data_IF_002970034156
#
_entry.id   IF_002970034156
#
_cell.length_a   1.000
_cell.length_b   1.000
_cell.length_c   1.000
_cell.angle_alpha   90.00
_cell.angle_beta   90.00
_cell.angle_gamma   90.00
#
_symmetry.space_group_name_H-M   'P 1'
#
loop_
_entity.id
_entity.type
_entity.pdbx_description
1 polymer ?
#
# COMPACT_ATOMS: atom_id res chain seq x y z
N UNK A 1 0.17 24.70 -12.42
CA UNK A 1 -0.54 23.73 -13.12
C UNK A 1 -1.24 22.14 -12.57
N UNK A 2 -2.25 21.96 -12.72
CA UNK A 2 -2.78 20.47 -12.24
C UNK A 2 -2.59 19.60 -13.35
N UNK A 3 -2.11 18.23 -12.85
CA UNK A 3 -2.37 17.37 -14.14
C UNK A 3 -3.65 17.08 -14.64
N UNK A 4 -4.27 16.95 -16.02
CA UNK A 4 -5.59 17.11 -16.08
C UNK A 4 -5.95 15.38 -15.43
N UNK A 5 -5.10 14.35 -15.76
CA UNK A 5 -5.16 13.25 -15.95
C UNK A 5 -5.58 12.09 -14.55
N UNK A 6 -6.33 11.94 -13.64
CA UNK A 6 -6.13 11.23 -12.73
C UNK A 6 -5.46 9.91 -12.50
N UNK A 7 -5.61 9.13 -13.56
CA UNK A 7 -3.98 7.76 -13.36
C UNK A 7 -3.05 8.32 -13.50
N UNK A 8 -2.44 9.40 -14.39
CA UNK A 8 -0.97 9.88 -13.95
C UNK A 8 -0.86 10.29 -12.46
N UNK A 9 -1.80 11.35 -12.11
CA UNK A 9 -1.74 11.58 -10.50
C UNK A 9 -1.56 10.49 -9.44
N UNK A 10 -2.59 9.50 -9.74
CA UNK A 10 -2.05 7.97 -8.85
C UNK A 10 -0.27 7.50 -9.04
N UNK A 11 0.03 7.49 -10.81
CA UNK A 11 0.90 6.80 -10.59
C UNK A 11 2.28 7.54 -9.72
N UNK A 12 2.10 8.70 -10.25
CA UNK A 12 3.06 10.15 -9.26
C UNK A 12 3.22 9.72 -8.05
N UNK A 13 1.48 10.06 -7.24
CA UNK A 13 1.52 9.61 -6.23
C UNK A 13 2.00 8.21 -5.33
N UNK A 14 2.06 7.52 -5.70
CA UNK A 14 2.41 5.85 -5.66
C UNK A 14 3.83 5.77 -5.67
N UNK A 15 5.06 6.45 -6.38
CA UNK A 15 6.11 6.40 -6.65
C UNK A 15 6.59 7.39 -5.60
N UNK A 16 6.00 8.93 -5.21
CA UNK A 16 6.71 9.32 -4.23
C UNK A 16 6.16 8.86 -2.99
N UNK A 17 5.47 7.78 -2.58
CA UNK A 17 5.64 7.09 -1.71
C UNK A 17 6.55 6.08 -1.48
N UNK A 18 6.54 4.96 -2.69
CA UNK A 18 7.70 4.29 -2.82
C UNK A 18 9.29 4.82 -2.31
N UNK A 19 9.61 5.97 -2.97
CA UNK A 19 10.74 6.36 -2.65
C UNK A 19 10.30 7.07 -1.32
N UNK A 20 9.60 7.53 -0.67
CA UNK A 20 9.96 7.98 0.63
C UNK A 20 10.28 6.88 1.58
N UNK A 21 9.30 5.39 1.36
CA UNK A 21 9.63 4.10 2.24
C UNK A 21 10.70 3.81 2.09
N UNK A 22 11.85 4.31 0.39
CA UNK A 22 13.17 3.50 0.58
C UNK A 22 14.23 4.55 0.63
N UNK A 23 13.83 5.55 1.00
CA UNK A 23 14.88 6.74 0.68
C UNK A 23 15.97 6.67 1.94
N UNK A 24 17.04 6.23 1.70
CA UNK A 24 17.83 6.16 2.74
C UNK A 24 19.01 7.96 3.42
N UNK A 25 18.39 8.84 2.25
CA UNK A 25 18.60 10.24 2.29
C UNK A 25 17.57 10.88 2.93
N UNK A 26 17.98 11.83 4.17
CA UNK A 26 17.01 12.66 4.81
C UNK A 26 16.38 13.46 3.91
N UNK A 27 17.86 14.48 4.21
CA UNK A 27 17.50 15.77 2.98
C UNK A 27 16.42 15.16 1.73
N UNK A 28 16.74 14.20 1.11
CA UNK A 28 15.75 13.69 -0.48
C UNK A 28 13.92 13.80 0.44
N UNK A 29 14.10 12.76 1.21
CA UNK A 29 12.84 12.18 2.34
C UNK A 29 11.76 14.07 2.35
N UNK A 30 13.17 14.54 3.11
CA UNK A 30 12.32 16.05 3.42
C UNK A 30 11.91 17.03 2.07
N UNK A 31 12.90 16.87 1.19
CA UNK A 31 11.92 17.31 -0.15
C UNK A 31 10.91 16.36 -0.83
N UNK A 32 10.85 15.23 -1.08
CA UNK A 32 9.56 14.24 -1.28
C UNK A 32 8.31 15.15 -0.59
N UNK A 33 8.78 14.70 1.00
CA UNK A 33 7.45 15.23 1.79
C UNK A 33 6.98 16.99 1.48
N UNK A 34 7.94 18.45 1.40
CA UNK A 34 7.56 18.96 0.93
C UNK A 34 6.64 19.24 -0.48
N UNK A 35 7.28 18.79 -1.38
CA UNK A 35 6.69 17.83 -2.38
C UNK A 35 5.20 18.00 -2.62
N UNK A 36 4.66 16.97 -1.75
CA UNK A 36 3.54 16.24 -1.28
C UNK A 36 2.53 17.08 -0.28
N UNK A 37 3.11 18.08 0.47
CA UNK A 37 2.79 19.33 1.23
C UNK A 37 2.22 20.37 -0.40
N UNK A 38 3.20 20.29 -1.13
CA UNK A 38 2.60 21.78 -2.03
C UNK A 38 1.88 21.56 -2.98
N UNK A 39 1.54 20.16 -3.33
CA UNK A 39 0.33 19.46 -4.62
C UNK A 39 -0.75 19.60 -3.95
N UNK A 40 -1.93 19.21 -5.07
CA UNK A 40 -3.58 18.84 -4.73
C UNK A 40 -3.61 17.49 -4.81
N UNK A 41 -3.91 17.36 -3.65
CA UNK A 41 -4.53 15.68 -3.94
C UNK A 41 -5.93 15.27 -3.44
N UNK A 42 -6.70 14.34 -4.21
CA UNK A 42 -7.75 14.12 -4.08
C UNK A 42 -7.60 13.16 -2.95
N UNK A 43 -8.29 13.11 -2.25
CA UNK A 43 -8.75 12.12 -1.33
C UNK A 43 -8.95 10.29 -1.97
N UNK A 44 -9.70 10.25 -2.74
CA UNK A 44 -10.09 8.98 -3.22
C UNK A 44 -8.70 8.17 -4.02
N UNK A 45 -7.73 8.90 -4.20
CA UNK A 45 -6.16 8.60 -4.48
C UNK A 45 -5.69 8.17 -3.43
N UNK A 46 -5.58 8.69 -2.39
CA UNK A 46 -5.54 8.32 -0.96
C UNK A 46 -6.22 7.10 -0.31
N UNK A 47 -6.93 6.96 -0.76
CA UNK A 47 -8.04 5.82 -0.04
C UNK A 47 -7.42 4.36 -1.42
N UNK A 48 -7.12 4.70 -2.71
CA UNK A 48 -6.24 3.76 -3.53
C UNK A 48 -5.05 3.18 -2.75
N UNK A 49 -4.16 4.22 -2.21
CA UNK A 49 -2.87 3.67 -1.60
C UNK A 49 -3.17 3.24 -0.10
N UNK A 50 -4.23 3.32 0.74
CA UNK A 50 -4.38 2.96 1.68
C UNK A 50 -4.79 1.51 1.76
N UNK A 51 -5.58 1.14 0.94
CA UNK A 51 -6.31 -0.37 0.73
C UNK A 51 -5.61 -1.44 0.15
N UNK A 52 -5.22 -2.64 0.61
CA UNK A 52 -4.95 -3.68 0.56
C UNK A 52 -4.29 -3.76 -1.09
N UNK A 53 -2.61 -3.43 -1.36
CA UNK A 53 -2.69 -3.73 -2.73
C UNK A 53 -2.54 -5.33 -2.82
N UNK A 54 -3.11 -5.78 -4.07
CA UNK A 54 -2.54 -6.84 -4.56
C UNK A 54 -1.08 -7.23 -4.53
N UNK A 55 -0.50 -8.25 -4.02
CA UNK A 55 0.64 -8.36 -4.28
C UNK A 55 0.73 -9.15 -5.99
N UNK A 56 1.87 -8.21 -6.55
CA UNK A 56 1.64 -8.36 -8.04
C UNK A 56 2.75 -9.42 -7.62
N UNK A 57 2.13 -10.84 -8.30
CA UNK A 57 3.15 -11.52 -8.73
C UNK A 57 4.04 -11.60 -9.62
N UNK A 58 5.34 -11.67 -9.14
CA UNK A 58 6.59 -11.56 -9.56
C UNK A 58 6.48 -12.37 -10.39
N UNK A 59 6.17 -12.52 -11.65
CA UNK A 59 5.83 -13.95 -12.47
C UNK A 59 7.48 -14.36 -12.83
N UNK A 60 7.76 -15.19 -12.01
CA UNK A 60 8.96 -16.17 -12.24
C UNK A 60 9.11 -16.28 -13.39
N UNK A 61 10.25 -16.18 -14.07
CA UNK A 61 10.98 -15.82 -15.29
C UNK A 61 10.85 -17.51 -15.52
N UNK A 62 10.69 -17.82 -17.19
CA UNK A 62 10.30 -19.50 -17.89
C UNK A 62 11.50 -20.59 -17.42
N UNK A 63 12.53 -19.83 -16.65
CA UNK A 63 13.55 -20.83 -16.25
C UNK A 63 12.98 -21.48 -14.72
N UNK A 64 12.39 -20.87 -14.19
CA UNK A 64 11.65 -21.80 -12.74
C UNK A 64 10.40 -22.35 -13.03
N UNK A 65 10.21 -21.99 -13.72
CA UNK A 65 9.12 -22.84 -14.16
C UNK A 65 9.30 -24.61 -14.54
N UNK A 66 10.49 -24.57 -15.58
CA UNK A 66 11.24 -26.07 -15.63
C UNK A 66 11.63 -26.70 -14.34
N UNK A 67 12.42 -26.21 -13.44
CA UNK A 67 12.79 -27.13 -12.04
C UNK A 67 11.09 -27.58 -11.32
N UNK A 68 10.33 -26.27 -10.96
CA UNK A 68 9.47 -26.97 -10.34
C UNK A 68 8.63 -28.04 -10.87
N UNK A 69 8.03 -28.49 -11.98
CA UNK A 69 7.17 -29.78 -12.61
C UNK A 69 8.54 -30.65 -12.41
N UNK A 70 9.30 -30.84 -12.00
CA UNK A 70 10.07 -32.05 -11.57
C UNK A 70 10.06 -32.39 -10.15
N UNK A 71 9.41 -31.32 -9.57
CA UNK A 71 9.46 -31.65 -7.70
C UNK A 71 7.69 -31.47 -7.26
N UNK A 72 7.19 -31.58 -8.37
CA UNK A 72 5.62 -31.72 -7.99
C UNK A 72 4.77 -33.07 -7.89
N UNK A 73 6.05 -33.73 -8.51
CA UNK A 73 5.60 -35.60 -8.31
C UNK A 73 5.32 -36.44 -6.85
N UNK A 74 5.76 -35.31 -6.42
CA UNK A 74 6.04 -36.04 -4.82
C UNK A 74 5.63 -35.26 -3.58
N UNK A 75 4.53 -34.28 -3.65
CA UNK A 75 4.28 -33.48 -2.28
C UNK A 75 2.60 -33.43 -2.14
N UNK A 76 2.01 -33.77 -1.38
CA UNK A 76 1.00 -33.78 -0.45
C UNK A 76 -0.09 -32.42 -1.00
N UNK A 77 -0.99 -32.35 -1.28
CA UNK A 77 -2.39 -31.29 -0.90
C UNK A 77 -2.19 -30.40 0.07
N UNK A 78 -1.12 -29.19 0.33
CA UNK A 78 -1.38 -28.29 1.02
C UNK A 78 -2.50 -27.83 0.78
N UNK A 79 -3.56 -27.61 1.54
CA UNK A 79 -4.24 -26.29 1.11
C UNK A 79 -4.11 -25.02 0.34
N UNK A 80 -4.99 -24.33 -0.32
CA UNK A 80 -4.36 -22.82 -1.52
C UNK A 80 -4.74 -22.43 -0.34
N UNK A 81 -3.28 -21.75 0.19
CA UNK A 81 -3.23 -20.72 0.99
C UNK A 81 -3.86 -19.20 0.41
N UNK A 82 -4.88 -19.20 0.92
CA UNK A 82 -5.78 -18.02 0.85
C UNK A 82 -5.05 -16.39 1.04
N UNK A 83 -4.99 -16.25 -0.23
CA UNK A 83 -3.70 -15.08 -0.51
C UNK A 83 -3.98 -13.99 0.92
N UNK A 84 -3.43 -14.34 1.85
CA UNK A 84 -3.40 -12.68 2.57
C UNK A 84 -3.46 -11.75 1.90
N UNK A 85 -4.59 -10.58 2.30
CA UNK A 85 -3.29 -9.71 1.61
C UNK A 85 -2.56 -9.09 2.39
N UNK A 86 -0.93 -8.96 2.62
CA UNK A 86 -0.59 -8.47 3.57
C UNK A 86 -0.34 -7.13 3.62
N UNK A 87 -0.94 -6.42 4.74
CA UNK A 87 -1.36 -4.82 4.36
C UNK A 87 -0.28 -4.39 4.43
N UNK A 88 0.43 -3.42 3.95
CA UNK A 88 1.72 -2.86 4.24
C UNK A 88 1.59 -1.18 4.84
N UNK A 89 1.29 -2.00 6.12
CA UNK A 89 1.54 -1.09 7.31
C UNK A 89 2.45 -0.05 7.39
N UNK A 90 3.48 -0.29 6.70
CA UNK A 90 4.36 0.70 6.58
C UNK A 90 4.42 1.56 5.92
N UNK A 91 3.73 1.14 4.78
CA UNK A 91 3.20 2.56 4.23
C UNK A 91 1.89 2.97 3.93
N UNK A 92 1.12 2.24 5.01
CA UNK A 92 -0.12 2.73 5.65
C UNK A 92 0.26 3.72 6.17
N UNK A 93 1.21 3.83 7.47
CA UNK A 93 1.68 4.33 8.94
C UNK A 93 2.47 6.02 8.06
N UNK A 94 3.01 5.50 6.67
CA UNK A 94 3.87 6.86 6.13
C UNK A 94 2.71 7.79 5.66
N UNK A 95 1.61 7.12 5.16
CA UNK A 95 0.62 8.19 4.22
C UNK A 95 -0.22 8.43 5.37
N UNK A 96 -0.45 8.02 6.07
CA UNK A 96 -1.37 8.71 7.58
C UNK A 96 -0.81 9.90 8.24
N UNK A 97 0.67 9.62 8.32
CA UNK A 97 1.72 10.79 9.02
C UNK A 97 1.53 12.11 8.08
N UNK A 98 2.00 11.85 6.66
CA UNK A 98 2.28 12.74 5.65
C UNK A 98 0.77 13.46 5.49
N UNK A 99 -0.92 13.35 5.81
CA UNK A 99 -1.70 13.62 5.81
C UNK A 99 -2.37 14.16 7.20
N UNK A 100 -1.91 14.11 7.93
CA UNK A 100 -1.63 14.63 9.25
C UNK A 100 -1.58 16.45 9.02
N UNK A 101 -0.34 16.95 7.90
CA UNK A 101 0.10 17.98 7.81
C UNK A 101 -0.40 18.40 6.02
N UNK A 102 -1.64 17.69 5.23
CA UNK A 102 -1.94 17.99 4.37
C UNK A 102 -2.87 19.12 4.23
N UNK A 103 -2.74 20.11 3.85
CA UNK A 103 -3.52 21.58 3.60
C UNK A 103 -4.28 21.24 2.41
N UNK A 104 -3.82 20.58 1.58
CA UNK A 104 -4.42 20.83 0.08
C UNK A 104 -4.79 19.17 -0.73
N UNK A 105 -5.97 18.64 0.37
CA UNK A 105 -6.57 17.38 0.17
C UNK A 105 -7.99 18.00 -0.67
N UNK A 106 -8.44 17.40 -1.39
CA UNK A 106 -9.45 18.07 -2.20
C UNK A 106 -10.28 16.53 -1.52
N UNK A 107 -11.91 16.29 -1.36
CA UNK A 107 -12.68 15.61 -1.01
C UNK A 107 -12.17 15.33 0.44
N UNK A 108 -11.95 15.77 1.53
CA UNK A 108 -11.21 14.95 2.20
C UNK A 108 -12.66 13.94 3.01
N UNK A 109 -14.16 14.36 2.87
CA UNK A 109 -14.80 13.36 3.53
C UNK A 109 -14.57 11.74 3.07
N UNK A 110 -14.37 11.57 1.58
CA UNK A 110 -14.22 10.48 0.61
C UNK A 110 -13.18 9.17 1.66
N UNK A 111 -12.64 9.45 2.58
CA UNK A 111 -11.53 8.72 3.09
C UNK A 111 -12.36 8.30 4.61
N UNK A 112 -13.60 8.87 4.66
CA UNK A 112 -14.01 8.46 6.01
C UNK A 112 -14.14 6.47 5.68
N UNK A 113 -14.81 6.47 4.67
CA UNK A 113 -15.36 4.64 4.73
C UNK A 113 -13.63 3.70 4.82
N UNK A 114 -12.76 5.08 4.29
CA UNK A 114 -11.02 3.65 4.08
C UNK A 114 -10.36 3.89 5.76
N UNK A 115 -10.45 4.71 5.88
CA UNK A 115 -10.08 5.05 7.97
C UNK A 115 -11.25 4.49 8.88
N UNK A 116 -12.34 3.91 8.26
CA UNK A 116 -12.90 3.46 9.84
C UNK A 116 -13.02 2.03 9.07
N UNK A 117 -12.13 1.41 8.34
CA UNK A 117 -12.08 0.06 7.80
C UNK A 117 -10.43 -0.55 8.00
N UNK A 118 -9.65 0.71 8.23
CA UNK A 118 -8.42 0.35 9.04
C UNK A 118 -8.84 0.61 10.27
N UNK A 119 -9.15 1.16 11.34
CA UNK A 119 -9.24 1.02 12.43
C UNK A 119 -10.07 -0.39 12.89
N UNK A 120 -11.36 -0.08 11.97
CA UNK A 120 -11.62 -2.18 12.86
C UNK A 120 -10.30 -3.01 12.27
N UNK A 121 -9.93 -3.06 11.48
CA UNK A 121 -8.89 -4.12 11.03
C UNK A 121 -7.52 -3.96 12.33
N UNK A 122 -7.34 -2.47 12.79
CA UNK A 122 -6.65 -2.45 13.78
C UNK A 122 -7.15 -3.26 15.78
N UNK A 123 -8.51 -3.03 15.56
CA UNK A 123 -9.10 -3.88 16.89
C UNK A 123 -10.21 -5.03 16.43
N UNK A 124 -9.46 -5.76 15.05
CA UNK A 124 -9.85 -7.09 15.03
C UNK A 124 -8.44 -7.75 16.17
N UNK A 125 -9.59 -9.02 16.93
CA UNK A 125 -8.94 -9.90 17.69
C UNK A 125 -7.74 -10.63 16.97
N UNK A 126 -6.69 -10.07 17.87
CA UNK A 126 -5.65 -11.35 17.10
C UNK A 126 -5.69 -12.87 17.56
N UNK A 127 -5.51 -13.69 16.64
CA UNK A 127 -6.57 -15.15 17.30
C UNK A 127 -5.87 -15.60 18.17
N UNK A 128 -4.74 -15.34 19.36
CA UNK A 128 -4.31 -15.43 20.80
C UNK A 128 -5.19 -15.02 21.93
N UNK A 129 -5.70 -14.20 21.60
CA UNK A 129 -6.30 -13.21 22.66
C UNK A 129 -7.43 -13.46 23.54
N UNK A 130 -7.93 -14.50 23.24
CA UNK A 130 -9.40 -15.82 23.41
C UNK A 130 -9.33 -17.12 24.50
N UNK A 131 -8.12 -17.00 25.16
CA UNK A 131 -7.74 -17.86 26.65
C UNK A 131 -7.14 -17.52 27.65
N UNK A 132 -7.48 -16.57 28.14
CA UNK A 132 -7.27 -16.06 29.58
C UNK A 132 -8.24 -16.20 30.67
#
# INVERSE_FOLDING_TARGET
AALPEGKIQQRILGVLFDLLLNCKNLHCAQTISSVFKGISVDAEQISIELEPQPKVKTVATVHQTRRQKIQQQRKVQVPECVQEETMNWQRITLILELLQHKKKLKQPQALIPTLFNLLSRCLEPTAGEENL
#
